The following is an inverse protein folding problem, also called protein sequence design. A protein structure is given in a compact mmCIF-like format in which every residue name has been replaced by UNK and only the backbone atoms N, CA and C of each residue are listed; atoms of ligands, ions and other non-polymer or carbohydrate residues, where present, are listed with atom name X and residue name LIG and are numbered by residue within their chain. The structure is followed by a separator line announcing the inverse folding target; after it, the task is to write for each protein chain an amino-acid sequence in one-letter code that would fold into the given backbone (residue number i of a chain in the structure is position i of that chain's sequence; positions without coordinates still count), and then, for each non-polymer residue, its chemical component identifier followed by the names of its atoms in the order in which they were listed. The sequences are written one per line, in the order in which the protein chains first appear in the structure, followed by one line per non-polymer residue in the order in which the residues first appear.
data_IF_300951026227
#
_entry.id   IF_300951026227
#
_cell.length_a   1.000
_cell.length_b   1.000
_cell.length_c   1.000
_cell.angle_alpha   90.00
_cell.angle_beta   90.00
_cell.angle_gamma   90.00
#
_symmetry.space_group_name_H-M   'P 1'
#
loop_
_entity.id
_entity.type
_entity.pdbx_description
1 polymer ?
#
# COMPACT_ATOMS: atom_id res chain seq x y z
N UNK A 1 -29.58 -8.46 31.75
CA UNK A 1 -29.39 -9.66 32.00
C UNK A 1 -28.87 -10.36 30.73
N UNK A 2 -29.81 -10.83 29.66
CA UNK A 2 -30.01 -11.45 28.80
C UNK A 2 -29.36 -11.38 27.41
N UNK A 3 -29.77 -9.71 27.25
CA UNK A 3 -28.94 -9.23 26.30
C UNK A 3 -27.57 -9.47 25.92
N UNK A 4 -26.65 -9.95 27.11
CA UNK A 4 -24.59 -10.06 26.77
C UNK A 4 -24.86 -11.43 26.54
N UNK A 5 -25.78 -11.92 26.69
CA UNK A 5 -25.28 -14.19 26.68
C UNK A 5 -25.93 -13.98 24.96
N UNK A 6 -26.79 -13.62 24.23
CA UNK A 6 -27.16 -13.25 23.31
C UNK A 6 -26.04 -12.67 21.90
N UNK A 7 -25.23 -11.74 22.51
CA UNK A 7 -24.38 -11.03 21.45
C UNK A 7 -23.30 -11.72 21.86
N UNK A 8 -22.86 -12.70 23.33
CA UNK A 8 -21.72 -13.31 22.95
C UNK A 8 -21.70 -14.56 22.15
N UNK A 9 -22.98 -15.12 22.00
CA UNK A 9 -23.34 -16.60 21.57
C UNK A 9 -23.20 -16.10 20.15
N UNK A 10 -23.70 -14.89 19.38
CA UNK A 10 -23.45 -14.54 18.00
C UNK A 10 -22.08 -14.30 17.39
N UNK A 11 -21.11 -13.46 18.91
CA UNK A 11 -19.60 -13.23 18.42
C UNK A 11 -19.23 -14.81 17.74
N UNK A 12 -19.75 -15.43 18.90
CA UNK A 12 -18.87 -16.81 19.03
C UNK A 12 -18.99 -17.67 17.73
N UNK A 13 -20.57 -17.56 17.33
CA UNK A 13 -21.00 -18.39 16.02
C UNK A 13 -20.25 -17.66 14.62
N UNK A 14 -19.88 -16.25 14.79
CA UNK A 14 -19.63 -16.09 13.62
C UNK A 14 -17.84 -15.77 13.82
N UNK A 15 -17.29 -15.91 14.48
CA UNK A 15 -15.40 -16.44 14.63
C UNK A 15 -15.76 -17.83 14.31
N UNK A 16 -16.52 -18.70 14.59
CA UNK A 16 -16.16 -19.83 14.34
C UNK A 16 -16.34 -20.34 12.65
N UNK A 17 -17.50 -19.68 12.77
CA UNK A 17 -17.89 -19.98 10.93
C UNK A 17 -16.52 -18.99 10.24
N UNK A 18 -15.64 -17.46 10.24
CA UNK A 18 -14.59 -17.14 9.49
C UNK A 18 -13.35 -17.47 9.43
N UNK A 19 -13.60 -18.42 10.37
CA UNK A 19 -12.54 -19.56 11.05
C UNK A 19 -12.29 -20.42 10.28
N UNK A 20 -13.59 -21.22 9.72
CA UNK A 20 -13.92 -22.31 8.98
C UNK A 20 -14.09 -21.75 7.41
N UNK A 21 -14.39 -20.88 7.21
CA UNK A 21 -14.30 -20.28 5.89
C UNK A 21 -13.10 -19.92 5.76
N UNK A 22 -12.19 -19.15 6.26
CA UNK A 22 -10.60 -18.78 6.35
C UNK A 22 -9.78 -20.42 5.73
N UNK A 23 -10.13 -21.53 6.66
CA UNK A 23 -9.30 -22.50 6.75
C UNK A 23 -9.89 -23.26 5.21
N UNK A 24 -11.14 -23.05 4.91
CA UNK A 24 -11.56 -23.80 3.60
C UNK A 24 -10.80 -22.87 2.06
N UNK A 25 -11.00 -21.92 2.14
CA UNK A 25 -9.97 -20.58 1.80
C UNK A 25 -8.20 -20.80 1.19
N UNK A 26 -7.72 -21.44 2.55
CA UNK A 26 -6.79 -21.75 2.59
C UNK A 26 -6.27 -22.40 1.63
N UNK A 27 -7.00 -24.26 2.02
CA UNK A 27 -7.16 -25.59 1.41
C UNK A 27 -7.43 -25.26 -0.23
N UNK A 28 -8.00 -24.30 -0.24
CA UNK A 28 -8.86 -23.58 -2.68
C UNK A 28 -7.18 -23.09 -2.93
N UNK A 29 -6.79 -21.85 -2.01
CA UNK A 29 -6.03 -20.89 -2.84
C UNK A 29 -4.34 -21.65 -2.40
N UNK A 30 -3.99 -22.51 -1.43
CA UNK A 30 -2.43 -22.28 -1.10
C UNK A 30 -1.87 -24.17 -0.92
N UNK A 31 -2.92 -25.06 -1.10
CA UNK A 31 -2.88 -26.48 -1.47
C UNK A 31 -2.19 -26.80 0.28
N UNK A 32 -2.46 -28.03 0.28
CA UNK A 32 -2.71 -28.81 1.92
C UNK A 32 -0.26 -28.58 2.20
N UNK A 33 -0.72 -27.85 3.06
CA UNK A 33 0.62 -27.56 3.92
C UNK A 33 1.79 -26.43 3.63
N UNK A 34 0.90 -25.48 3.06
CA UNK A 34 1.30 -24.18 2.31
C UNK A 34 0.46 -23.06 3.65
N UNK A 35 0.94 -22.18 4.86
CA UNK A 35 0.22 -21.67 5.85
C UNK A 35 -0.26 -20.09 4.95
N UNK A 36 -1.23 -19.88 5.36
CA UNK A 36 -1.55 -18.63 4.42
C UNK A 36 -0.90 -17.18 5.33
N UNK A 37 -0.17 -17.57 6.35
CA UNK A 37 0.75 -16.33 7.05
C UNK A 37 1.75 -16.75 7.15
N UNK A 38 2.71 -15.66 6.95
CA UNK A 38 4.49 -15.61 6.52
C UNK A 38 5.01 -16.01 8.30
N UNK A 39 3.94 -15.31 9.21
CA UNK A 39 4.42 -14.98 10.30
C UNK A 39 4.03 -16.21 11.18
N UNK A 40 5.60 -16.82 11.38
CA UNK A 40 5.65 -17.81 12.48
C UNK A 40 5.18 -17.61 14.01
N UNK A 41 4.60 -16.65 14.26
CA UNK A 41 4.13 -16.18 15.75
C UNK A 41 2.96 -17.08 16.07
N UNK A 42 2.38 -16.99 16.78
CA UNK A 42 0.99 -17.65 17.70
C UNK A 42 -0.17 -17.12 17.15
N UNK A 43 -1.27 -17.50 16.94
CA UNK A 43 -2.66 -16.33 16.79
C UNK A 43 -2.82 -15.58 17.84
N UNK A 44 -3.07 -13.95 17.48
CA UNK A 44 -3.20 -13.71 18.49
C UNK A 44 -2.77 -12.41 18.18
N UNK A 45 -2.20 -11.43 19.17
CA UNK A 45 -1.72 -10.16 18.78
C UNK A 45 -0.05 -9.89 18.37
N UNK A 46 0.59 -10.35 18.39
CA UNK A 46 2.16 -10.90 17.61
C UNK A 46 1.97 -10.78 16.42
N UNK A 47 1.31 -11.80 15.96
CA UNK A 47 0.61 -11.94 14.54
C UNK A 47 0.12 -11.14 13.89
N UNK A 48 -0.59 -10.57 14.58
CA UNK A 48 -1.94 -9.10 13.92
C UNK A 48 -0.25 -7.87 13.72
N UNK A 49 -0.04 -7.96 14.84
CA UNK A 49 1.36 -6.79 14.60
C UNK A 49 2.30 -6.98 13.58
N UNK A 50 3.00 -8.05 13.28
CA UNK A 50 3.74 -8.78 12.50
C UNK A 50 3.45 -8.37 11.02
N UNK A 51 2.23 -9.42 10.73
CA UNK A 51 1.47 -9.10 9.98
C UNK A 51 0.74 -7.47 9.50
N UNK A 52 0.71 -6.90 9.93
CA UNK A 52 0.00 -5.52 9.85
C UNK A 52 1.50 -4.35 9.54
N UNK A 53 2.90 -4.66 9.50
CA UNK A 53 4.17 -4.29 9.92
C UNK A 53 4.37 -4.61 8.63
N UNK A 54 4.17 -6.07 8.28
CA UNK A 54 4.48 -6.73 7.03
C UNK A 54 3.83 -5.52 6.33
N UNK A 55 2.39 -5.07 6.13
CA UNK A 55 1.65 -5.13 4.55
C UNK A 55 1.83 -3.27 4.86
N UNK A 56 2.37 -2.65 5.91
CA UNK A 56 3.08 -0.85 6.02
C UNK A 56 3.76 -1.13 5.45
N UNK A 57 5.00 -1.92 5.67
CA UNK A 57 6.27 -2.06 5.17
C UNK A 57 6.53 -2.15 3.82
N UNK A 58 5.32 -3.21 2.78
CA UNK A 58 5.06 -3.31 1.37
C UNK A 58 4.34 -1.95 1.17
N UNK A 59 3.19 -1.67 1.33
CA UNK A 59 2.91 -0.16 0.99
C UNK A 59 3.38 0.78 0.86
N UNK A 60 4.12 1.04 2.30
CA UNK A 60 4.89 2.33 1.64
C UNK A 60 5.92 2.55 0.73
N UNK A 61 7.04 1.61 0.69
CA UNK A 61 7.47 1.27 -0.49
C UNK A 61 6.95 1.22 -1.76
N UNK A 62 6.04 0.12 -2.29
CA UNK A 62 5.18 0.34 -3.47
C UNK A 62 4.48 1.92 -3.89
N UNK A 63 3.87 2.37 -2.75
CA UNK A 63 3.64 3.53 -3.10
C UNK A 63 4.28 4.74 -3.54
N UNK A 64 5.86 5.14 -2.43
CA UNK A 64 6.79 5.72 -2.95
C UNK A 64 7.34 5.64 -4.22
N UNK A 65 7.55 4.30 -4.40
CA UNK A 65 8.54 3.94 -6.18
C UNK A 65 7.04 4.45 -6.92
N UNK A 66 5.67 4.11 -6.63
CA UNK A 66 4.36 4.65 -7.51
C UNK A 66 4.42 6.23 -7.41
N UNK A 67 4.81 7.07 -6.72
CA UNK A 67 4.87 8.33 -6.79
C UNK A 67 5.82 9.13 -7.67
N UNK A 68 7.18 8.22 -7.16
CA UNK A 68 8.28 9.12 -7.90
C UNK A 68 8.53 8.03 -9.60
N UNK A 69 7.66 7.13 -9.39
CA UNK A 69 7.59 6.71 -11.64
C UNK A 69 6.82 7.64 -12.00
N UNK A 70 5.46 8.28 -11.58
CA UNK A 70 4.70 8.96 -12.03
C UNK A 70 5.03 10.51 -12.06
N UNK A 71 5.78 11.01 -10.75
CA UNK A 71 6.35 12.18 -10.83
C UNK A 71 7.30 12.43 -12.00
N UNK A 72 8.30 11.09 -12.51
CA UNK A 72 9.00 11.57 -13.68
C UNK A 72 8.47 11.39 -14.92
N UNK A 73 7.35 10.86 -15.12
CA UNK A 73 6.30 11.21 -16.15
C UNK A 73 5.39 11.97 -16.40
N UNK A 74 5.61 12.66 -15.56
CA UNK A 74 4.75 13.99 -15.38
C UNK A 74 5.99 15.06 -16.06
N UNK A 75 6.96 15.38 -15.04
CA UNK A 75 8.69 16.11 -15.94
C UNK A 75 8.68 15.88 -17.17
N UNK A 76 8.54 14.19 -18.23
CA UNK A 76 8.47 14.42 -19.74
C UNK A 76 7.57 14.77 -20.14
N UNK A 77 5.88 14.38 -19.09
CA UNK A 77 5.09 15.21 -20.46
C UNK A 77 4.87 16.54 -20.60
N UNK A 78 5.59 16.86 -19.24
CA UNK A 78 5.47 18.88 -19.22
C UNK A 78 6.43 19.41 -20.45
N UNK A 79 8.30 18.40 -20.51
CA UNK A 79 8.76 18.91 -21.70
C UNK A 79 7.82 18.65 -22.42
N UNK A 80 7.50 17.54 -23.05
CA UNK A 80 6.63 17.39 -24.16
C UNK A 80 5.45 18.27 -24.37
N UNK A 81 4.46 18.71 -23.58
CA UNK A 81 3.74 19.83 -23.65
C UNK A 81 4.56 21.31 -24.54
N UNK A 82 5.83 22.03 -23.48
CA UNK A 82 6.58 23.01 -24.13
C UNK A 82 6.88 22.66 -25.60
N UNK A 83 7.13 21.70 -25.74
CA UNK A 83 8.01 20.92 -27.29
C UNK A 83 6.58 21.50 -28.13
N UNK A 84 5.67 20.67 -27.77
CA UNK A 84 4.77 21.22 -28.66
C UNK A 84 4.39 22.32 -28.87
N UNK A 85 4.48 23.60 -27.68
CA UNK A 85 3.97 24.86 -27.96
C UNK A 85 4.82 25.62 -28.19
N UNK A 86 6.30 25.46 -28.18
CA UNK A 86 7.26 26.10 -28.71
C UNK A 86 7.51 25.92 -30.22
N UNK A 87 7.47 24.40 -30.47
CA UNK A 87 8.07 24.42 -32.13
C UNK A 87 7.31 23.69 -33.09
N UNK A 88 5.88 23.07 -32.25
CA UNK A 88 5.02 22.71 -33.46
C UNK A 88 4.01 23.91 -33.68
N UNK A 89 3.44 24.81 -32.32
CA UNK A 89 2.57 25.97 -32.66
C UNK A 89 2.95 26.74 -33.59
N UNK A 90 4.39 27.28 -33.81
CA UNK A 90 4.44 28.30 -34.80
C UNK A 90 4.73 27.86 -36.08
N UNK A 91 5.02 26.64 -36.17
CA UNK A 91 5.49 25.89 -37.57
C UNK A 91 3.96 25.82 -38.17
N UNK A 92 2.93 25.28 -37.67
CA UNK A 92 1.42 25.35 -37.69
C UNK A 92 0.45 26.39 -38.34
N UNK A 93 1.20 27.29 -37.27
CA UNK A 93 0.43 28.94 -37.48
C UNK A 93 0.53 29.44 -39.11
N UNK A 94 2.01 28.87 -39.86
CA UNK A 94 2.03 29.28 -40.77
C UNK A 94 1.30 28.40 -41.66
N UNK A 95 -0.15 27.12 -41.59
CA UNK A 95 -0.45 26.22 -42.09
C UNK A 95 -2.06 25.94 -42.04
N UNK A 96 -2.71 25.70 -42.55
CA UNK A 96 -4.31 25.60 -42.39
C UNK A 96 -4.61 25.03 -41.47
N UNK A 97 -4.13 24.11 -40.24
CA UNK A 97 -4.21 23.44 -39.31
C UNK A 97 -3.75 23.75 -37.93
N UNK A 98 -4.74 25.04 -37.66
CA UNK A 98 -4.13 25.66 -36.25
C UNK A 98 -4.82 24.88 -35.06
N UNK A 99 -6.42 23.86 -35.44
CA UNK A 99 -6.95 23.66 -33.86
C UNK A 99 -6.41 22.46 -33.68
N UNK A 100 -5.95 21.33 -34.15
CA UNK A 100 -4.67 20.00 -33.85
C UNK A 100 -3.81 20.28 -32.87
N UNK A 101 -2.95 21.27 -32.73
CA UNK A 101 -2.70 21.47 -31.93
C UNK A 101 -2.77 22.01 -30.34
N UNK A 102 -3.63 22.80 -30.55
CA UNK A 102 -4.71 23.35 -29.02
C UNK A 102 -5.62 22.03 -28.40
N UNK A 103 -6.41 21.59 -29.44
CA UNK A 103 -6.99 20.06 -28.80
C UNK A 103 -5.78 18.78 -28.19
N UNK A 104 -4.58 18.74 -28.83
CA UNK A 104 -3.52 17.54 -27.62
C UNK A 104 -2.84 18.72 -26.69
N UNK A 105 -2.78 20.05 -26.88
CA UNK A 105 -1.92 20.79 -25.30
C UNK A 105 -3.13 20.42 -24.10
N UNK A 106 -4.53 20.44 -24.54
CA UNK A 106 -6.06 20.64 -23.60
C UNK A 106 -5.99 19.24 -23.34
N UNK A 107 -5.57 18.00 -23.96
CA UNK A 107 -5.92 16.79 -23.40
C UNK A 107 -4.60 16.33 -22.67
N UNK A 108 -3.33 16.97 -22.89
CA UNK A 108 -2.24 16.70 -22.17
C UNK A 108 -2.26 16.94 -20.71
N UNK A 109 -2.94 18.84 -20.85
CA UNK A 109 -3.02 19.04 -19.58
C UNK A 109 -3.92 18.01 -18.98
N UNK A 110 -5.26 17.76 -18.93
CA UNK A 110 -6.48 17.36 -18.58
C UNK A 110 -5.51 16.04 -17.79
N UNK A 111 -4.66 14.93 -18.51
CA UNK A 111 -3.75 13.69 -17.89
C UNK A 111 -2.67 13.97 -17.34
N UNK A 112 -2.38 15.27 -17.62
CA UNK A 112 -0.96 15.85 -16.44
C UNK A 112 -1.62 16.06 -14.59
N UNK A 113 -3.36 16.67 -15.23
CA UNK A 113 -4.00 17.16 -13.57
C UNK A 113 -4.59 15.93 -13.01
N UNK A 114 -4.79 14.50 -13.59
CA UNK A 114 -5.51 13.02 -12.99
C UNK A 114 -4.23 12.76 -12.44
N UNK A 115 -3.12 12.75 -13.02
CA UNK A 115 -1.82 11.42 -12.79
C UNK A 115 -1.04 12.43 -11.72
N UNK A 116 -1.31 13.60 -11.73
CA UNK A 116 -0.54 14.60 -10.25
C UNK A 116 -1.70 14.39 -9.00
N UNK A 117 -2.77 14.42 -9.16
CA UNK A 117 -3.47 14.16 -8.12
C UNK A 117 -3.56 12.52 -7.52
N UNK A 118 -3.36 11.75 -8.50
CA UNK A 118 -2.81 10.34 -7.91
C UNK A 118 -1.78 10.06 -7.71
N UNK A 119 -0.96 10.58 -8.11
CA UNK A 119 0.82 10.75 -7.74
C UNK A 119 0.50 11.07 -6.06
N UNK A 120 -0.03 12.20 -5.74
CA UNK A 120 0.19 13.35 -4.41
C UNK A 120 -0.81 11.80 -3.66
N UNK A 121 -1.86 11.30 -4.26
CA UNK A 121 -2.62 10.36 -3.53
C UNK A 121 -1.62 9.57 -2.64
N UNK A 122 -0.79 8.64 -3.52
CA UNK A 122 0.78 7.72 -3.23
C UNK A 122 1.78 8.42 -2.73
N UNK A 123 1.75 9.30 -2.49
CA UNK A 123 2.70 9.93 -2.05
C UNK A 123 2.26 10.07 -0.08
N UNK A 124 1.50 10.61 -0.29
CA UNK A 124 0.48 10.84 1.25
C UNK A 124 0.15 9.23 1.37
N UNK A 125 -0.07 8.51 1.08
CA UNK A 125 -0.07 6.75 1.53
C UNK A 125 1.06 6.45 1.96
N UNK A 126 1.90 6.72 0.81
CA UNK A 126 3.33 6.37 1.47
C UNK A 126 3.82 7.15 3.32
N UNK A 127 3.84 8.16 2.78
CA UNK A 127 4.12 8.78 4.67
C UNK A 127 3.01 8.26 5.35
N UNK A 128 2.14 7.97 5.23
CA UNK A 128 0.87 7.53 6.25
C UNK A 128 1.07 6.05 6.46
N UNK A 129 1.57 5.07 5.78
CA UNK A 129 2.29 3.76 6.02
C UNK A 129 2.80 3.30 7.13
N UNK A 130 4.30 4.95 6.32
CA UNK A 130 5.49 4.90 7.03
C UNK A 130 5.00 5.14 8.67
N UNK A 131 4.21 5.88 8.67
CA UNK A 131 3.61 6.65 10.06
C UNK A 131 3.22 5.17 10.80
N UNK A 132 2.71 4.29 10.41
CA UNK A 132 2.23 3.24 10.85
C UNK A 132 3.37 1.86 11.27
N UNK A 133 3.99 1.83 10.17
CA UNK A 133 5.16 1.27 10.56
C UNK A 133 6.01 1.64 11.63
N UNK A 134 6.24 2.76 11.55
CA UNK A 134 7.14 3.02 13.20
C UNK A 134 6.28 3.68 14.74
N UNK A 135 4.73 3.57 13.95
CA UNK A 135 3.94 3.25 15.60
C UNK A 135 4.06 1.60 15.92
N UNK A 136 4.06 0.93 14.81
CA UNK A 136 3.96 -0.34 15.23
C UNK A 136 5.44 -0.90 15.75
N UNK A 137 6.60 -0.36 15.01
CA UNK A 137 7.79 -0.52 15.79
C UNK A 137 7.72 -0.26 17.65
N UNK A 138 7.21 1.19 18.02
CA UNK A 138 6.87 1.21 19.44
C UNK A 138 6.29 0.51 20.12
N UNK A 139 5.42 -0.19 19.16
CA UNK A 139 4.28 -1.11 20.13
C UNK A 139 5.28 -2.48 20.64
N UNK A 140 5.59 -2.53 19.51
CA UNK A 140 6.56 -3.87 19.64
C UNK A 140 7.27 -4.10 21.27
N UNK A 141 8.54 -2.97 21.19
CA UNK A 141 8.96 -2.70 22.32
C UNK A 141 8.11 -2.82 24.00
N UNK A 142 6.67 -2.75 23.68
CA UNK A 142 6.07 -2.76 24.78
C UNK A 142 5.89 -4.47 25.49
N UNK A 143 6.06 -4.79 26.17
CA UNK A 143 6.17 -5.77 26.88
C UNK A 143 5.01 -6.74 27.02
N UNK A 144 3.55 -5.83 26.77
CA UNK A 144 2.44 -6.62 26.48
C UNK A 144 1.29 -5.09 26.24
N UNK A 145 1.26 -5.62 24.83
CA UNK A 145 0.46 -4.14 23.86
C UNK A 145 -0.93 -4.39 24.12
N UNK A 146 -1.84 -3.26 24.24
CA UNK A 146 -2.59 -3.38 24.12
C UNK A 146 -3.50 -3.69 23.16
N UNK A 147 -4.77 -4.15 23.25
CA UNK A 147 -5.57 -4.91 21.66
C UNK A 147 -6.30 -3.48 20.92
N UNK A 148 -6.47 -2.33 22.06
CA UNK A 148 -7.43 -1.29 21.87
C UNK A 148 -6.34 -0.12 20.62
N UNK A 149 -5.18 -0.48 21.17
CA UNK A 149 -4.24 0.63 20.35
C UNK A 149 -3.69 -0.27 19.12
N UNK A 150 -3.19 -1.49 19.34
CA UNK A 150 -3.56 -2.32 17.72
C UNK A 150 -4.31 -2.13 16.62
N UNK A 151 -5.92 -2.50 17.52
CA UNK A 151 -6.83 -1.95 16.21
C UNK A 151 -7.31 -0.80 15.89
N UNK A 152 -6.95 0.43 16.95
CA UNK A 152 -6.70 2.20 16.49
C UNK A 152 -5.60 1.74 15.39
N UNK A 153 -4.44 1.01 15.62
CA UNK A 153 -3.21 1.42 14.31
C UNK A 153 -3.67 0.81 13.22
N UNK A 154 -4.29 -0.39 13.08
CA UNK A 154 -5.00 -1.27 11.99
C UNK A 154 -6.35 -0.27 11.06
N UNK A 155 -6.90 0.83 12.12
CA UNK A 155 -7.48 1.75 11.43
C UNK A 155 -7.16 2.73 10.70
N UNK A 156 -6.31 3.34 11.60
CA UNK A 156 -5.03 4.63 10.64
C UNK A 156 -4.52 3.51 9.66
N UNK A 157 -4.13 2.51 9.25
CA UNK A 157 -3.33 1.44 8.31
C UNK A 157 -4.67 1.85 6.97
N UNK A 158 -6.05 1.18 7.29
CA UNK A 158 -6.83 0.73 6.64
C UNK A 158 -7.33 2.15 5.77
N UNK A 159 -7.52 3.33 6.59
CA UNK A 159 -8.04 4.83 6.40
C UNK A 159 -6.92 4.99 5.23
N UNK A 160 -5.28 4.60 5.22
CA UNK A 160 -4.06 5.14 4.90
C UNK A 160 -4.27 4.56 3.40
N UNK A 161 -4.64 3.56 3.02
CA UNK A 161 -4.86 2.54 1.74
C UNK A 161 -6.11 2.38 1.28
N UNK A 162 -7.48 2.98 1.82
CA UNK A 162 -8.65 2.80 1.20
C UNK A 162 -8.92 3.62 0.50
N UNK A 163 -8.32 5.03 0.19
CA UNK A 163 -8.39 6.08 -1.24
C UNK A 163 -7.65 6.04 -2.07
N UNK A 164 -6.75 5.33 -2.34
CA UNK A 164 -5.47 4.98 -2.58
C UNK A 164 -5.66 4.58 -4.37
N UNK A 165 -5.53 4.68 -5.27
CA UNK A 165 -5.29 4.56 -6.76
C UNK A 165 -4.77 3.15 -6.80
N UNK A 166 -5.41 1.86 -7.19
CA UNK A 166 -4.76 0.77 -6.86
C UNK A 166 -3.22 0.40 -7.35
N UNK A 167 -2.32 -0.26 -6.83
CA UNK A 167 -0.69 -0.39 -7.54
C UNK A 167 -0.76 -1.41 -8.77
N UNK A 168 -0.59 -0.33 -9.92
CA UNK A 168 -0.32 -1.02 -11.31
C UNK A 168 0.47 -2.99 -10.83
N UNK A 169 -0.27 -3.96 -11.67
CA UNK A 169 0.65 -5.34 -11.37
C UNK A 169 1.93 -5.62 -11.46
N UNK A 170 2.43 -5.07 -12.82
CA UNK A 170 3.97 -4.79 -13.39
C UNK A 170 4.65 -3.91 -12.31
N UNK A 171 4.43 -3.56 -11.27
CA UNK A 171 5.05 -2.56 -10.85
C UNK A 171 5.20 -3.54 -9.11
N UNK A 172 4.75 -4.10 -9.01
CA UNK A 172 4.53 -4.99 -7.93
C UNK A 172 5.63 -6.10 -8.38
N UNK A 173 5.16 -6.52 -9.71
CA UNK A 173 6.48 -7.43 -9.98
C UNK A 173 8.02 -7.24 -10.32
N UNK A 174 8.02 -6.20 -10.60
CA UNK A 174 9.29 -5.25 -11.12
C UNK A 174 9.85 -5.51 -9.56
N UNK A 175 9.27 -4.98 -8.24
CA UNK A 175 10.10 -4.70 -7.21
C UNK A 175 9.68 -5.47 -5.95
N UNK A 176 8.71 -6.83 -6.26
CA UNK A 176 9.03 -7.98 -5.19
C UNK A 176 9.85 -8.81 -4.61
N UNK A 177 11.33 -8.75 -5.39
CA UNK A 177 12.01 -9.67 -5.37
C UNK A 177 13.43 -8.22 -4.57
N UNK A 178 13.15 -7.30 -4.80
CA UNK A 178 13.90 -6.05 -3.96
C UNK A 178 13.50 -5.54 -2.59
N UNK A 179 11.84 -5.81 -2.55
CA UNK A 179 11.29 -5.57 -1.12
C UNK A 179 10.93 -7.19 -0.43
N UNK A 180 11.41 -8.06 -0.99
CA UNK A 180 11.43 -9.35 -0.08
C UNK A 180 12.78 -9.38 0.28
N UNK A 181 14.00 -8.95 0.08
CA UNK A 181 15.10 -8.99 0.22
C UNK A 181 15.25 -7.95 1.63
N UNK A 182 14.65 -6.41 1.18
CA UNK A 182 14.71 -5.79 2.34
C UNK A 182 14.16 -6.03 3.50
N UNK A 183 12.87 -6.65 3.35
CA UNK A 183 11.99 -7.12 4.57
C UNK A 183 12.88 -8.79 5.23
N UNK A 184 13.82 -9.05 4.35
CA UNK A 184 14.48 -10.12 4.97
C UNK A 184 15.95 -9.71 5.65
N UNK A 185 16.12 -8.57 5.65
CA UNK A 185 17.29 -7.57 6.00
C UNK A 185 16.96 -7.12 7.12
N UNK A 186 15.70 -6.37 7.50
CA UNK A 186 15.26 -6.34 8.40
C UNK A 186 14.95 -7.07 9.38
N UNK A 187 14.60 -8.04 9.03
CA UNK A 187 13.63 -8.99 9.91
C UNK A 187 15.47 -9.91 10.68
N UNK A 188 16.09 -10.18 9.75
CA UNK A 188 17.48 -10.45 9.97
C UNK A 188 18.19 -9.86 11.26
N UNK A 189 18.03 -8.52 10.98
CA UNK A 189 18.53 -7.47 12.20
C UNK A 189 18.04 -7.59 13.23
N UNK A 190 16.88 -7.43 13.77
CA UNK A 190 15.99 -7.31 14.45
C UNK A 190 16.54 -8.50 15.17
N UNK A 191 16.75 -9.88 14.49
CA UNK A 191 17.04 -11.13 15.42
C UNK A 191 18.15 -11.11 16.11
N UNK A 192 19.19 -10.38 15.88
CA UNK A 192 20.56 -10.04 16.05
C UNK A 192 20.14 -9.11 17.35
N UNK A 193 19.88 -8.45 17.36
CA UNK A 193 19.78 -7.32 18.30
C UNK A 193 18.83 -7.73 19.75
N UNK A 194 18.07 -9.07 19.53
CA UNK A 194 17.33 -9.64 20.61
C UNK A 194 18.41 -11.17 21.25
N UNK A 195 19.29 -11.08 20.32
CA UNK A 195 20.16 -11.86 21.23
C UNK A 195 21.66 -11.64 21.87
N UNK A 196 21.51 -10.25 22.13
CA UNK A 196 22.72 -9.47 22.80
C UNK A 196 21.84 -9.13 23.98
N UNK A 197 20.91 -9.00 24.46
CA UNK A 197 19.89 -8.47 25.28
C UNK A 197 19.57 -10.07 26.05
#
# INVERSE_FOLDING_TARGET
MSESFELADLLHSFSDKLEQKAAQLDKEFYGEGKEYYTSDKSKGVDRLIESLQESAFWSKHLYHIAAIRTFWLLILLSFAVIFVVFFIVPVAYKGAIFVAPQIIVVFLAFVISDELSSAFAWWTAANRSEAVDRRLDKIMDLKAPSREILLAVFGDYSVATAAVPPIPSHLYESERLRLNKLWADRNASRQTTESEE
#
